data_IF_116124109406
#
_entry.id   IF_116124109406
#
_cell.length_a   1.000
_cell.length_b   1.000
_cell.length_c   1.000
_cell.angle_alpha   90.00
_cell.angle_beta   90.00
_cell.angle_gamma   90.00
#
_symmetry.space_group_name_H-M   'P 1'
#
loop_
_entity.id
_entity.type
_entity.pdbx_description
1 polymer ?
#
# COMPACT_ATOMS: atom_id res chain seq x y z
N UNK A 1 -10.44 14.40 41.25
CA UNK A 1 -9.10 13.64 40.33
C UNK A 1 -9.92 12.94 39.45
N UNK A 2 -9.90 13.16 38.03
CA UNK A 2 -10.22 12.75 37.12
C UNK A 2 -8.83 11.73 36.78
N UNK A 3 -9.21 10.02 36.75
CA UNK A 3 -8.43 9.47 36.24
C UNK A 3 -8.42 9.49 34.50
N UNK A 4 -6.85 9.79 34.43
CA UNK A 4 -6.59 9.74 32.92
C UNK A 4 -6.14 8.49 32.42
N UNK A 5 -7.13 7.60 31.46
CA UNK A 5 -7.01 6.66 31.19
C UNK A 5 -6.21 6.66 30.00
N UNK A 6 -4.49 6.64 30.00
CA UNK A 6 -3.84 6.56 29.20
C UNK A 6 -4.36 4.74 28.19
N UNK A 7 -4.65 4.73 26.89
CA UNK A 7 -4.66 4.01 26.16
C UNK A 7 -3.41 4.04 25.64
N UNK A 8 -2.99 2.47 25.96
CA UNK A 8 -1.21 2.29 24.93
C UNK A 8 -1.51 2.30 23.60
N UNK A 9 -0.69 3.04 22.70
CA UNK A 9 -0.44 3.45 21.85
C UNK A 9 -0.18 2.13 21.01
N UNK A 10 -0.74 0.73 20.38
CA UNK A 10 -0.65 -0.09 19.63
C UNK A 10 -0.75 0.30 18.60
N UNK A 11 0.52 -0.05 17.86
CA UNK A 11 0.77 0.16 15.93
C UNK A 11 -0.31 -1.23 15.60
N UNK A 12 -0.54 -1.12 14.94
CA UNK A 12 -0.96 -2.24 13.58
C UNK A 12 -0.14 -2.42 12.79
N UNK A 13 0.49 -3.51 12.52
CA UNK A 13 1.71 -2.96 11.21
C UNK A 13 0.99 -4.15 10.29
N UNK A 14 1.35 -3.73 8.74
CA UNK A 14 0.91 -4.65 7.61
C UNK A 14 2.04 -5.26 6.99
N UNK A 15 2.23 -6.41 6.21
CA UNK A 15 3.10 -6.39 5.61
C UNK A 15 2.86 -6.08 4.05
N UNK A 16 3.67 -6.00 3.06
CA UNK A 16 3.26 -5.44 1.54
C UNK A 16 2.30 -6.45 0.91
N UNK A 17 2.05 -7.40 1.17
CA UNK A 17 1.36 -8.51 0.84
C UNK A 17 -0.23 -8.17 1.28
N UNK A 18 -0.04 -8.02 2.62
CA UNK A 18 -1.67 -8.05 3.46
C UNK A 18 -2.46 -6.80 2.91
N UNK A 19 -1.23 -5.55 3.23
CA UNK A 19 -1.69 -4.09 2.69
C UNK A 19 -2.21 -4.63 1.00
N UNK A 20 -1.61 -5.45 -0.13
CA UNK A 20 -2.18 -5.39 -1.46
C UNK A 20 -3.28 -6.10 -1.23
N UNK A 21 -3.50 -7.13 -0.18
CA UNK A 21 -5.03 -8.15 -0.17
C UNK A 21 -6.08 -7.02 0.12
N UNK A 22 -5.34 -6.09 0.74
CA UNK A 22 -6.64 -5.26 2.12
C UNK A 22 -7.54 -4.30 0.39
N UNK A 23 -6.12 -3.73 -0.14
CA UNK A 23 -6.35 -2.67 -1.07
C UNK A 23 -7.31 -3.59 -2.24
N UNK A 24 -7.17 -4.71 -3.15
CA UNK A 24 -7.79 -5.40 -3.53
C UNK A 24 -8.74 -5.74 -3.48
N UNK A 25 -9.66 -6.14 -2.18
CA UNK A 25 -10.90 -6.20 -1.62
C UNK A 25 -11.68 -4.48 -1.75
N UNK A 26 -10.73 -3.84 -0.65
CA UNK A 26 -11.52 -2.17 -1.13
C UNK A 26 -11.63 -1.89 -2.27
N UNK A 27 -11.21 -1.91 -3.34
CA UNK A 27 -10.92 -1.44 -4.56
C UNK A 27 -12.22 -2.18 -5.12
N UNK A 28 -12.57 -3.55 -4.94
CA UNK A 28 -13.44 -4.44 -5.44
C UNK A 28 -13.16 -5.70 -6.59
N UNK A 29 -11.74 -5.41 -6.69
CA UNK A 29 -10.95 -6.10 -7.80
C UNK A 29 -11.05 -7.63 -7.32
N UNK A 30 -11.79 -8.60 -8.24
CA UNK A 30 -12.23 -9.61 -8.36
C UNK A 30 -11.04 -10.71 -9.19
N UNK A 31 -10.65 -10.59 -10.34
CA UNK A 31 -9.73 -10.50 -11.21
C UNK A 31 -8.63 -9.95 -11.57
N UNK A 32 -7.48 -10.83 -11.90
CA UNK A 32 -6.11 -10.10 -11.98
C UNK A 32 -5.22 -10.63 -10.96
N UNK A 33 -3.94 -9.81 -11.04
CA UNK A 33 -2.61 -10.24 -10.35
C UNK A 33 -2.23 -9.00 -10.15
N UNK A 34 -1.98 -8.66 -8.58
CA UNK A 34 -1.74 -7.16 -8.36
C UNK A 34 -0.71 -6.97 -7.37
N UNK A 35 -0.05 -5.80 -7.82
CA UNK A 35 1.28 -5.83 -6.98
C UNK A 35 1.00 -4.33 -6.11
N UNK A 36 1.90 -3.92 -5.03
CA UNK A 36 1.19 -2.94 -4.51
C UNK A 36 2.45 -1.77 -5.18
N UNK A 37 2.20 -0.72 -5.76
CA UNK A 37 2.82 0.66 -5.88
C UNK A 37 3.03 1.36 -5.28
N UNK A 38 3.89 1.62 -4.89
CA UNK A 38 4.34 2.90 -3.77
C UNK A 38 5.21 3.88 -5.12
N UNK A 39 4.94 4.76 -4.77
CA UNK A 39 4.81 6.01 -5.72
C UNK A 39 5.83 7.17 -4.59
N UNK A 40 7.58 6.89 -4.74
CA UNK A 40 8.33 7.66 -4.49
C UNK A 40 8.52 9.10 -5.06
N UNK A 41 8.47 10.31 -3.91
CA UNK A 41 8.78 11.88 -4.77
C UNK A 41 10.05 11.88 -4.32
N UNK A 42 11.01 12.21 -5.51
CA UNK A 42 12.76 12.57 -4.91
C UNK A 42 12.77 14.00 -5.39
N UNK A 43 13.17 14.91 -3.94
CA UNK A 43 13.76 16.09 -4.15
C UNK A 43 15.30 16.32 -3.67
N UNK A 44 15.95 17.34 -4.66
CA UNK A 44 17.53 17.72 -4.23
C UNK A 44 17.72 18.75 -3.92
N UNK A 45 18.61 19.56 -2.73
CA UNK A 45 18.56 20.75 -2.63
C UNK A 45 19.95 20.43 -1.76
N UNK A 46 19.87 22.04 -1.16
CA UNK A 46 21.11 22.37 -0.36
C UNK A 46 20.67 22.30 1.05
N UNK A 47 20.99 21.45 2.28
CA UNK A 47 20.58 21.23 3.18
C UNK A 47 21.35 21.30 4.16
N UNK A 48 21.11 22.24 5.55
CA UNK A 48 22.23 22.27 6.68
C UNK A 48 21.76 22.86 7.83
N UNK A 49 22.14 22.54 9.04
CA UNK A 49 21.48 23.60 10.54
C UNK A 49 21.58 24.72 10.28
N UNK A 50 22.96 25.38 9.31
CA UNK A 50 22.67 26.71 9.11
C UNK A 50 23.20 27.09 7.50
N UNK A 51 23.38 28.13 7.70
CA UNK A 51 23.58 28.74 5.87
C UNK A 51 25.42 28.38 5.97
N UNK A 52 26.11 28.42 6.91
CA UNK A 52 27.65 28.18 6.20
C UNK A 52 27.93 26.35 6.34
N UNK A 53 26.72 25.86 6.73
CA UNK A 53 26.60 24.43 6.71
C UNK A 53 25.72 23.58 5.87
N UNK A 54 26.05 24.02 4.83
CA UNK A 54 24.89 23.27 3.74
C UNK A 54 26.01 23.00 2.97
N UNK A 55 25.32 21.45 2.67
CA UNK A 55 25.36 20.35 1.87
C UNK A 55 24.37 19.69 0.97
N UNK A 56 24.74 18.90 -0.29
CA UNK A 56 23.75 18.20 -0.87
C UNK A 56 22.95 17.42 -0.37
N UNK A 57 21.93 17.64 -0.32
CA UNK A 57 20.90 16.56 0.52
C UNK A 57 19.84 16.04 -0.42
N UNK A 58 18.90 14.74 -0.26
CA UNK A 58 17.88 14.38 -0.82
C UNK A 58 16.59 14.66 0.07
N UNK A 59 15.27 14.60 -0.11
CA UNK A 59 14.48 14.55 0.79
C UNK A 59 13.57 13.31 -0.17
N UNK A 60 12.88 12.14 0.55
CA UNK A 60 12.29 11.01 -0.74
C UNK A 60 10.96 10.83 0.90
N UNK A 61 9.86 11.19 -0.43
CA UNK A 61 8.41 11.37 0.35
C UNK A 61 8.17 10.27 -0.37
N UNK A 62 6.66 9.49 -0.01
CA UNK A 62 5.51 8.79 -0.78
C UNK A 62 4.88 9.50 -1.12
N UNK A 63 4.53 9.68 -2.01
CA UNK A 63 3.22 10.42 -2.47
C UNK A 63 1.88 9.79 -3.11
N UNK A 64 2.44 8.84 -2.91
CA UNK A 64 1.22 7.52 -3.08
C UNK A 64 1.23 6.18 -3.26
N UNK A 65 0.12 5.57 -2.46
CA UNK A 65 0.39 4.15 -2.34
C UNK A 65 -1.16 3.52 -3.29
N UNK A 66 -0.77 2.48 -4.19
CA UNK A 66 -1.71 1.90 -5.02
C UNK A 66 -1.57 0.52 -5.34
N UNK A 67 -2.41 -0.26 -6.60
CA UNK A 67 -2.22 -1.30 -6.72
C UNK A 67 -1.85 -1.16 -8.25
N UNK A 68 -0.75 -2.08 -8.85
CA UNK A 68 -0.20 -2.47 -10.14
C UNK A 68 -0.45 -3.51 -10.68
N UNK A 69 -1.95 -3.65 -11.84
CA UNK A 69 -1.47 -5.17 -12.50
C UNK A 69 -0.22 -5.29 -12.89
N UNK A 70 -0.25 -6.75 -12.95
CA UNK A 70 0.90 -7.76 -13.43
C UNK A 70 0.59 -8.76 -14.43
N UNK A 71 1.68 -8.57 -15.28
CA UNK A 71 1.07 -9.98 -15.65
C UNK A 71 1.31 -11.42 -15.00
N UNK A 72 1.14 -12.84 -15.58
CA UNK A 72 1.72 -13.55 -14.88
C UNK A 72 2.96 -14.44 -14.86
N UNK A 73 3.61 -14.54 -16.00
CA UNK A 73 5.19 -13.86 -15.91
C UNK A 73 5.84 -13.27 -15.29
N UNK A 74 5.45 -12.46 -14.94
CA UNK A 74 6.29 -11.39 -14.05
C UNK A 74 5.80 -11.39 -12.18
N UNK A 75 4.52 -12.43 -12.25
CA UNK A 75 3.94 -12.45 -10.69
C UNK A 75 5.41 -12.90 -9.97
N UNK A 76 5.29 -12.26 -8.42
CA UNK A 76 6.46 -13.01 -7.72
C UNK A 76 5.38 -12.62 -6.13
N UNK A 77 6.78 -13.54 -5.41
CA UNK A 77 5.74 -13.68 -3.58
C UNK A 77 5.15 -12.51 -3.38
N UNK A 78 5.51 -11.39 -3.75
CA UNK A 78 4.57 -9.63 -3.33
C UNK A 78 2.91 -9.95 -3.98
N UNK A 79 2.93 -11.06 -5.45
CA UNK A 79 1.86 -11.00 -5.99
C UNK A 79 0.81 -11.17 -5.53
N UNK A 80 -0.59 -10.56 -5.41
CA UNK A 80 -1.99 -11.08 -5.06
C UNK A 80 -2.55 -11.80 -6.17
N UNK A 81 -3.22 -12.18 -5.75
CA UNK A 81 -4.61 -13.05 -6.90
C UNK A 81 -5.69 -12.36 -6.14
N UNK A 82 -6.30 -11.35 -7.32
CA UNK A 82 -7.67 -10.90 -7.25
C UNK A 82 -8.67 -11.79 -6.64
N UNK A 83 -8.72 -13.34 -7.69
CA UNK A 83 -9.96 -13.95 -7.57
C UNK A 83 -9.65 -14.77 -6.46
N UNK A 84 -8.15 -15.26 -5.98
CA UNK A 84 -8.16 -15.97 -4.52
C UNK A 84 -8.58 -15.07 -3.79
N UNK A 85 -8.51 -14.18 -3.40
CA UNK A 85 -8.06 -13.00 -1.80
C UNK A 85 -9.60 -12.29 -2.02
N UNK A 86 -10.19 -11.90 -3.21
CA UNK A 86 -11.76 -11.44 -3.16
C UNK A 86 -12.75 -11.87 -4.19
N UNK A 87 -13.00 -13.46 -4.61
CA UNK A 87 -13.52 -14.13 -5.52
C UNK A 87 -15.09 -13.32 -5.95
N UNK A 88 -15.21 -13.07 -6.93
CA UNK A 88 -16.60 -12.69 -7.61
C UNK A 88 -18.18 -13.23 -6.98
N UNK A 89 -18.77 -12.72 -6.50
CA UNK A 89 -20.02 -12.99 -6.13
C UNK A 89 -20.70 -13.81 -7.63
N UNK A 90 -21.27 -15.19 -6.69
CA UNK A 90 -22.03 -16.50 -7.91
C UNK A 90 -23.02 -15.66 -8.53
N UNK A 91 -23.00 -15.48 -9.56
CA UNK A 91 -24.33 -15.09 -10.32
C UNK A 91 -25.66 -15.79 -9.78
N UNK A 92 -26.02 -15.51 -9.17
CA UNK A 92 -27.61 -16.33 -8.96
C UNK A 92 -28.50 -17.10 -10.18
N UNK A 93 -28.09 -18.03 -10.53
CA UNK A 93 -28.92 -18.45 -11.65
C UNK A 93 -30.23 -17.81 -11.87
N UNK A 94 -30.70 -17.11 -13.45
CA UNK A 94 -31.72 -17.25 -13.29
C UNK A 94 -32.64 -18.53 -13.34
N UNK A 95 -33.21 -18.93 -12.33
CA UNK A 95 -34.28 -19.96 -12.83
C UNK A 95 -35.32 -20.13 -14.17
N UNK A 96 -34.70 -20.37 -15.44
CA UNK A 96 -35.75 -20.47 -16.21
C UNK A 96 -36.98 -21.97 -15.96
#
# INVERSE_FOLDING_TARGET
MQSNKHHPNKTVDFSLVELTEILVKHQKLHEGLYNLSVEFQIAVGAVGPTPELISPGAMIGVSRIGLAKTEKEKANIHTVDAASVNPAPKKAGKKK
#
